data_IF_011012266539
#
_entry.id   IF_011012266539
#
_cell.length_a   1.000
_cell.length_b   1.000
_cell.length_c   1.000
_cell.angle_alpha   90.00
_cell.angle_beta   90.00
_cell.angle_gamma   90.00
#
_symmetry.space_group_name_H-M   'P 1'
#
loop_
_entity.id
_entity.type
_entity.pdbx_description
1 polymer ?
#
# COMPACT_ATOMS: atom_id res chain seq x y z
N UNK A 1 15.79 22.37 -20.92
CA UNK A 1 15.79 20.40 -20.25
C UNK A 1 15.67 21.03 -19.07
N UNK A 2 15.03 20.98 -17.79
CA UNK A 2 15.38 21.00 -16.51
C UNK A 2 16.19 19.33 -16.10
N UNK A 3 17.39 19.15 -15.62
CA UNK A 3 17.62 18.17 -15.37
C UNK A 3 17.35 17.83 -13.75
N UNK A 4 16.34 16.38 -13.78
CA UNK A 4 15.58 16.51 -12.55
C UNK A 4 16.59 16.00 -11.37
N UNK A 5 16.93 16.53 -10.36
CA UNK A 5 17.73 16.75 -9.54
C UNK A 5 18.26 15.00 -9.69
N UNK A 6 19.46 14.84 -8.62
CA UNK A 6 19.56 13.32 -8.89
C UNK A 6 19.62 12.28 -7.42
N UNK A 7 18.79 13.15 -6.80
CA UNK A 7 17.94 12.11 -5.79
C UNK A 7 17.15 11.80 -6.09
N UNK A 8 15.99 12.13 -7.40
CA UNK A 8 14.96 12.01 -7.82
C UNK A 8 15.57 10.58 -8.49
N UNK A 9 16.45 10.13 -8.81
CA UNK A 9 17.14 9.20 -9.54
C UNK A 9 17.20 7.76 -8.86
N UNK A 10 18.17 8.68 -7.81
CA UNK A 10 18.19 7.44 -6.29
C UNK A 10 17.41 6.97 -6.26
N UNK A 11 16.00 7.81 -5.69
CA UNK A 11 14.30 7.62 -5.63
C UNK A 11 14.10 6.10 -6.31
N UNK A 12 14.01 6.97 -7.23
CA UNK A 12 13.36 5.90 -8.45
C UNK A 12 14.10 4.54 -8.49
N UNK A 13 15.59 4.78 -8.57
CA UNK A 13 16.23 3.22 -8.49
C UNK A 13 15.91 2.65 -7.32
N UNK A 14 15.63 3.20 -5.74
CA UNK A 14 15.37 2.74 -4.44
C UNK A 14 13.26 2.04 -4.93
N UNK A 15 12.57 2.63 -5.28
CA UNK A 15 11.97 2.40 -5.28
C UNK A 15 11.71 0.79 -6.65
N UNK A 16 12.54 1.13 -7.71
CA UNK A 16 12.29 -0.01 -8.50
C UNK A 16 13.43 -1.47 -8.12
N UNK A 17 13.99 -0.99 -7.08
CA UNK A 17 14.56 -2.46 -6.36
C UNK A 17 13.84 -2.66 -5.47
N UNK A 18 13.33 -2.03 -4.47
CA UNK A 18 11.99 -2.48 -3.76
C UNK A 18 10.64 -3.29 -4.65
N UNK A 19 10.44 -2.93 -5.40
CA UNK A 19 9.26 -3.32 -6.05
C UNK A 19 9.75 -4.71 -6.64
N UNK A 20 11.07 -4.78 -7.71
CA UNK A 20 11.48 -5.74 -8.00
C UNK A 20 11.55 -6.69 -7.07
N UNK A 21 12.32 -6.74 -5.93
CA UNK A 21 12.37 -7.76 -4.51
C UNK A 21 11.12 -8.74 -4.51
N UNK A 22 9.78 -7.57 -4.56
CA UNK A 22 8.78 -7.91 -4.49
C UNK A 22 8.22 -8.81 -5.16
N UNK A 23 8.36 -8.50 -6.21
CA UNK A 23 8.02 -9.68 -7.35
C UNK A 23 8.03 -10.76 -6.83
N UNK A 24 8.82 -11.41 -6.19
CA UNK A 24 9.43 -12.88 -5.90
C UNK A 24 8.47 -13.32 -4.59
N UNK A 25 8.22 -14.61 -4.38
CA UNK A 25 7.94 -15.04 -3.77
C UNK A 25 9.12 -14.90 -2.06
N UNK A 26 7.87 -14.77 -0.94
CA UNK A 26 8.80 -14.40 0.29
C UNK A 26 7.64 -14.73 1.14
N UNK A 27 9.00 -15.22 2.61
CA UNK A 27 8.30 -15.49 3.80
C UNK A 27 8.48 -14.31 4.89
N UNK A 28 7.15 -13.51 5.10
CA UNK A 28 7.34 -12.94 6.09
C UNK A 28 6.45 -12.97 7.25
N UNK A 29 6.67 -12.15 8.58
CA UNK A 29 5.97 -12.30 9.57
C UNK A 29 4.46 -11.32 9.02
N UNK A 30 3.76 -11.55 9.99
CA UNK A 30 1.90 -11.36 9.34
C UNK A 30 2.17 -9.63 9.66
N UNK A 31 2.69 -8.93 10.64
CA UNK A 31 2.59 -7.90 10.44
C UNK A 31 3.36 -6.69 9.94
N UNK A 32 4.39 -7.49 9.36
CA UNK A 32 4.99 -6.60 8.25
C UNK A 32 4.76 -5.23 6.68
N UNK A 33 4.03 -6.54 6.40
CA UNK A 33 3.01 -5.88 5.56
C UNK A 33 2.48 -5.05 5.62
N UNK A 34 1.58 -4.39 6.74
CA UNK A 34 0.85 -3.59 7.27
C UNK A 34 1.43 -2.05 7.25
N UNK A 35 2.83 -2.36 8.15
CA UNK A 35 3.83 -0.80 8.27
C UNK A 35 4.08 -0.37 7.43
N UNK A 36 4.34 -0.76 6.05
CA UNK A 36 4.63 -0.04 4.65
C UNK A 36 3.14 0.82 4.47
N UNK A 37 2.46 0.03 4.29
CA UNK A 37 1.29 1.25 3.49
C UNK A 37 1.11 2.26 4.65
N UNK A 38 1.33 2.39 5.70
CA UNK A 38 0.70 3.24 6.97
C UNK A 38 1.62 3.98 7.25
N UNK A 39 2.67 4.04 6.79
CA UNK A 39 4.19 5.04 6.55
C UNK A 39 3.93 6.00 5.48
N UNK A 40 3.57 4.81 4.08
CA UNK A 40 3.24 5.75 3.21
C UNK A 40 1.70 6.88 3.27
N UNK A 41 0.81 6.13 4.01
CA UNK A 41 -0.47 7.17 4.19
C UNK A 41 0.05 8.37 4.67
N UNK A 42 0.78 8.07 6.15
CA UNK A 42 1.03 9.42 6.87
C UNK A 42 1.82 10.20 6.03
N UNK A 43 3.28 9.91 5.46
CA UNK A 43 3.94 10.77 4.43
C UNK A 43 3.08 11.22 3.18
N UNK A 44 2.19 10.71 2.08
CA UNK A 44 1.71 11.24 1.51
C UNK A 44 0.37 12.01 1.65
N UNK A 45 0.15 12.20 2.88
CA UNK A 45 -0.42 13.30 3.68
C UNK A 45 -0.16 14.63 4.29
N UNK A 46 1.07 14.35 4.11
CA UNK A 46 1.88 15.27 4.87
C UNK A 46 2.37 15.91 3.61
N UNK A 47 2.93 15.20 2.79
CA UNK A 47 3.18 15.62 1.05
C UNK A 47 2.53 16.43 0.82
N UNK A 48 1.10 16.23 0.47
CA UNK A 48 0.17 16.95 -0.34
C UNK A 48 -0.45 18.04 0.77
N UNK A 49 -0.96 17.80 1.36
CA UNK A 49 -0.97 19.41 2.52
C UNK A 49 0.18 20.56 2.31
N UNK A 50 1.11 20.08 2.56
CA UNK A 50 2.52 20.80 2.25
C UNK A 50 2.73 21.31 1.01
N UNK A 51 1.52 20.84 -0.14
CA UNK A 51 1.64 21.29 -1.60
C UNK A 51 0.52 21.92 -1.93
N UNK A 52 -0.49 21.38 -1.23
CA UNK A 52 -2.03 22.43 -1.18
C UNK A 52 -2.26 22.80 -0.16
N UNK A 53 -1.47 23.58 0.42
CA UNK A 53 -2.05 24.65 1.73
C UNK A 53 -3.27 25.04 1.57
N UNK A 54 -3.87 25.44 0.37
CA UNK A 54 -5.47 26.02 0.82
C UNK A 54 -6.17 24.55 0.66
N UNK A 55 -6.20 23.79 0.47
CA UNK A 55 -6.84 22.54 -0.13
C UNK A 55 -8.23 22.20 0.80
N UNK A 56 -9.65 22.58 0.46
CA UNK A 56 -10.35 22.46 1.00
C UNK A 56 -10.96 21.07 1.47
N UNK A 57 -11.91 20.62 2.54
CA UNK A 57 -12.67 19.67 2.42
C UNK A 57 -12.91 18.81 1.79
N UNK A 58 -13.09 19.06 0.79
CA UNK A 58 -13.97 18.07 -0.39
C UNK A 58 -12.52 17.15 -0.85
N UNK A 59 -11.16 18.11 -1.20
CA UNK A 59 -9.94 17.44 -1.16
C UNK A 59 -9.46 15.79 -0.54
N UNK A 60 -9.69 16.25 0.57
CA UNK A 60 -9.82 15.08 1.94
C UNK A 60 -10.86 14.18 2.00
N UNK A 61 -11.97 14.44 1.63
CA UNK A 61 -12.97 13.82 1.36
C UNK A 61 -13.02 12.70 -0.10
N UNK A 62 -12.58 13.67 -1.14
CA UNK A 62 -12.14 12.83 -2.14
C UNK A 62 -10.61 11.54 -1.96
N UNK A 63 -9.89 11.77 -1.27
CA UNK A 63 -8.75 11.40 -0.50
C UNK A 63 -9.45 9.99 -0.03
N UNK A 64 -10.43 9.84 0.53
CA UNK A 64 -10.54 9.08 1.62
C UNK A 64 -11.42 8.38 0.82
N UNK A 65 -12.08 8.43 -0.13
CA UNK A 65 -13.25 7.88 -0.52
C UNK A 65 -12.41 7.12 -1.73
N UNK A 66 -11.06 7.62 -2.30
CA UNK A 66 -10.46 7.36 -3.41
C UNK A 66 -9.58 5.71 -2.61
N UNK A 67 -9.31 6.34 -1.18
CA UNK A 67 -8.38 4.99 -0.57
C UNK A 67 -9.59 4.06 -0.35
N UNK A 68 -10.39 4.22 0.11
CA UNK A 68 -11.14 2.95 0.38
C UNK A 68 -11.99 1.92 -0.69
N UNK A 69 -11.72 2.84 -1.94
CA UNK A 69 -12.24 2.60 -3.27
C UNK A 69 -10.87 1.57 -3.98
N UNK A 70 -9.62 1.63 -3.55
CA UNK A 70 -8.62 1.25 -3.93
C UNK A 70 -8.34 0.29 -2.34
N UNK A 71 -8.59 0.50 -1.39
CA UNK A 71 -8.37 -0.21 -0.67
C UNK A 71 -9.46 -1.71 -0.67
N UNK A 72 -10.69 -1.53 -1.30
CA UNK A 72 -11.54 -2.20 -1.58
C UNK A 72 -10.91 -3.20 -2.63
N UNK A 73 -10.32 -2.40 -3.90
CA UNK A 73 -10.05 -2.97 -5.05
C UNK A 73 -8.55 -4.29 -4.44
N UNK A 74 -8.07 -3.59 -3.66
CA UNK A 74 -6.81 -4.48 -2.86
C UNK A 74 -6.88 -5.49 -2.50
N UNK A 75 -8.12 -5.80 -1.79
CA UNK A 75 -8.60 -6.87 -0.60
C UNK A 75 -9.05 -7.44 -1.42
N UNK A 76 -10.10 -7.66 -2.65
CA UNK A 76 -10.61 -8.15 -3.47
C UNK A 76 -9.23 -9.32 -4.35
N UNK A 77 -8.35 -7.98 -4.91
CA UNK A 77 -6.77 -8.85 -5.50
C UNK A 77 -6.46 -9.96 -4.76
N UNK A 78 -6.15 -9.71 -3.43
CA UNK A 78 -5.52 -10.62 -2.61
C UNK A 78 -6.24 -11.58 -2.12
N UNK A 79 -7.25 -11.30 -2.05
CA UNK A 79 -8.38 -12.65 -1.93
C UNK A 79 -7.77 -13.69 -2.91
N UNK A 80 -7.45 -13.65 -4.18
CA UNK A 80 -6.98 -14.84 -5.03
C UNK A 80 -5.84 -15.09 -4.63
N UNK A 81 -5.15 -14.63 -3.83
CA UNK A 81 -3.84 -15.18 -3.54
C UNK A 81 -3.85 -16.57 -2.41
N UNK A 82 -2.75 -17.24 -2.79
CA UNK A 82 -3.29 -19.12 -1.96
C UNK A 82 -1.75 -18.51 -1.04
N UNK A 83 -2.09 -18.33 -0.08
CA UNK A 83 -1.46 -17.98 0.99
C UNK A 83 -0.47 -19.40 1.57
N UNK A 84 0.05 -19.56 1.77
CA UNK A 84 0.71 -20.70 2.71
C UNK A 84 1.34 -20.34 4.08
N UNK A 85 0.48 -20.78 5.15
CA UNK A 85 0.93 -20.73 6.57
C UNK A 85 2.22 -21.83 6.89
N UNK A 86 3.17 -21.45 7.52
CA UNK A 86 4.40 -21.95 8.23
C UNK A 86 4.59 -21.58 9.60
N UNK A 87 4.53 -22.78 10.79
CA UNK A 87 4.41 -22.41 11.95
C UNK A 87 6.29 -22.45 12.37
N UNK A 88 6.98 -21.73 12.48
CA UNK A 88 8.75 -21.59 13.05
C UNK A 88 8.46 -21.26 14.35
N UNK A 89 10.10 -21.88 14.86
CA UNK A 89 10.27 -21.70 16.09
C UNK A 89 10.38 -20.36 16.74
N UNK A 90 9.93 -19.21 15.12
CA UNK A 90 9.90 -17.87 15.76
C UNK A 90 8.43 -17.21 15.46
N UNK A 91 7.98 -18.12 15.25
CA UNK A 91 6.23 -17.60 15.18
C UNK A 91 5.84 -18.25 14.01
N UNK A 92 4.37 -17.77 13.60
CA UNK A 92 3.95 -17.92 12.24
C UNK A 92 5.00 -17.18 11.09
N UNK A 93 5.08 -17.53 10.02
CA UNK A 93 5.62 -17.35 8.93
C UNK A 93 4.61 -17.56 8.04
N UNK A 94 4.32 -16.67 6.95
CA UNK A 94 3.50 -16.14 5.46
C UNK A 94 4.27 -16.33 4.24
N UNK A 95 3.94 -17.43 3.73
CA UNK A 95 4.68 -17.41 2.35
C UNK A 95 3.78 -16.06 1.34
N UNK A 96 4.20 -15.20 0.85
CA UNK A 96 3.77 -14.09 -0.05
C UNK A 96 3.97 -14.83 -1.44
N UNK A 97 2.89 -15.02 -2.25
CA UNK A 97 3.37 -15.13 -4.02
C UNK A 97 3.83 -14.00 -4.31
N UNK A 98 4.67 -14.31 -5.46
CA UNK A 98 5.15 -13.15 -6.18
C UNK A 98 4.17 -11.89 -6.57
N UNK A 99 4.06 -11.24 -6.23
CA UNK A 99 2.81 -10.23 -7.10
C UNK A 99 4.26 -8.62 -7.75
N UNK A 100 3.94 -8.53 -8.92
CA UNK A 100 3.97 -7.45 -9.82
C UNK A 100 3.87 -6.16 -9.97
N UNK A 101 2.40 -6.33 -9.12
CA UNK A 101 1.07 -5.17 -9.39
C UNK A 101 1.64 -4.38 -8.23
N UNK A 102 2.37 -4.97 -7.30
CA UNK A 102 3.26 -3.53 -6.20
C UNK A 102 3.72 -2.82 -6.71
N UNK A 103 4.75 -3.03 -8.02
CA UNK A 103 6.18 -2.55 -8.50
C UNK A 103 5.15 -1.71 -9.47
N UNK A 104 3.92 -2.23 -9.83
CA UNK A 104 3.15 -1.43 -11.25
C UNK A 104 2.74 -0.53 -9.89
N UNK A 105 2.18 -0.38 -8.88
CA UNK A 105 1.66 0.58 -7.92
C UNK A 105 2.47 1.95 -7.55
N UNK A 106 3.67 1.38 -7.33
CA UNK A 106 4.93 1.90 -6.61
C UNK A 106 5.47 3.14 -8.39
N UNK A 107 5.44 2.15 -9.16
CA UNK A 107 6.17 3.32 -10.24
C UNK A 107 4.98 4.14 -10.80
N UNK A 108 3.61 3.76 -10.72
CA UNK A 108 2.28 4.99 -11.06
C UNK A 108 2.21 5.75 -10.09
N UNK A 109 2.77 5.75 -8.33
CA UNK A 109 2.26 6.43 -7.57
C UNK A 109 3.75 7.42 -7.94
N UNK A 110 5.11 6.84 -8.08
CA UNK A 110 6.36 7.95 -7.98
C UNK A 110 5.45 8.95 -9.81
N UNK A 111 5.38 7.94 -10.69
CA UNK A 111 4.83 8.97 -11.66
C UNK A 111 3.95 10.19 -11.59
N UNK A 112 2.74 9.76 -10.79
CA UNK A 112 1.75 10.50 -10.47
C UNK A 112 2.68 11.51 -9.38
N UNK A 113 3.00 11.56 -8.30
CA UNK A 113 4.28 12.56 -7.98
C UNK A 113 4.73 13.12 -8.20
N UNK A 114 5.61 12.66 -9.25
CA UNK A 114 6.33 13.75 -10.45
C UNK A 114 5.39 14.32 -11.42
N UNK A 115 4.45 14.45 -11.47
CA UNK A 115 4.02 15.01 -12.50
C UNK A 115 2.90 16.08 -11.57
N UNK A 116 2.45 15.81 -10.39
CA UNK A 116 1.76 16.96 -9.62
C UNK A 116 3.28 17.96 -9.43
N UNK A 117 4.03 17.22 -9.19
CA UNK A 117 5.15 18.33 -8.53
C UNK A 117 5.67 19.00 -9.74
N UNK A 118 5.99 18.58 -10.78
CA UNK A 118 6.36 19.29 -12.01
C UNK A 118 5.19 20.08 -12.68
N UNK A 119 3.52 19.83 -12.45
CA UNK A 119 2.92 20.44 -12.56
C UNK A 119 2.64 22.16 -11.80
N UNK A 120 2.96 22.14 -10.29
CA UNK A 120 3.46 23.08 -9.23
C UNK A 120 4.46 23.88 -9.75
N UNK A 121 5.65 23.46 -10.15
CA UNK A 121 6.84 23.92 -9.96
C UNK A 121 6.90 25.15 -11.19
N UNK A 122 6.35 24.46 -12.12
CA UNK A 122 5.84 25.01 -13.62
C UNK A 122 4.51 26.03 -13.37
N UNK A 123 4.40 26.21 -12.33
CA UNK A 123 3.56 27.09 -12.03
C UNK A 123 2.06 26.98 -13.70
N UNK A 124 1.96 25.47 -13.87
CA UNK A 124 1.24 25.96 -14.85
C UNK A 124 -0.51 26.15 -14.15
N UNK A 125 -1.27 26.99 -15.38
CA UNK A 125 -2.55 27.83 -14.43
C UNK A 125 -3.36 26.89 -14.07
N UNK A 126 -4.17 25.70 -14.52
CA UNK A 126 -4.51 24.63 -14.26
C UNK A 126 -4.12 24.06 -12.79
N UNK A 127 -3.34 23.89 -12.42
CA UNK A 127 -2.22 22.98 -11.30
C UNK A 127 -2.76 23.96 -9.97
N UNK A 128 -2.89 25.27 -10.22
CA UNK A 128 -3.83 26.21 -9.32
C UNK A 128 -5.36 26.01 -9.14
N UNK A 129 -5.46 25.19 -9.82
CA UNK A 129 -7.41 24.80 -9.34
C UNK A 129 -7.63 24.11 -8.20
N UNK A 130 -8.56 24.14 -7.79
CA UNK A 130 -9.66 23.33 -6.98
C UNK A 130 -9.38 21.98 -7.17
N UNK A 131 -9.79 21.85 -8.18
CA UNK A 131 -10.22 20.24 -9.38
C UNK A 131 -8.82 19.75 -9.39
N UNK A 132 -7.73 20.37 -9.59
CA UNK A 132 -6.20 19.86 -9.66
C UNK A 132 -6.09 19.27 -8.53
N UNK A 133 -6.53 20.14 -7.45
CA UNK A 133 -6.07 19.55 -5.42
C UNK A 133 -7.08 18.22 -5.83
N UNK A 134 -8.39 17.96 -6.04
CA UNK A 134 -9.22 17.34 -5.38
C UNK A 134 -8.58 15.57 -6.17
N UNK A 135 -8.14 15.95 -7.58
CA UNK A 135 -7.71 14.96 -8.32
C UNK A 135 -6.68 14.36 -7.91
N UNK A 136 -5.63 15.35 -7.36
CA UNK A 136 -4.42 14.67 -6.75
C UNK A 136 -4.45 13.64 -5.42
N UNK A 137 -5.50 14.77 -4.74
CA UNK A 137 -5.23 13.73 -3.43
C UNK A 137 -6.26 12.49 -3.74
N UNK A 138 -7.44 12.60 -4.85
CA UNK A 138 -7.97 11.28 -5.09
C UNK A 138 -7.26 9.95 -5.95
N UNK A 139 -6.23 10.83 -6.41
CA UNK A 139 -5.04 9.40 -7.20
C UNK A 139 -4.20 8.85 -6.38
N UNK A 140 -3.73 10.00 -5.50
CA UNK A 140 -3.06 9.52 -4.35
C UNK A 140 -3.58 8.10 -3.33
N UNK A 141 -4.78 8.83 -2.96
CA UNK A 141 -5.35 7.78 -2.03
C UNK A 141 -6.03 6.17 -2.70
N UNK A 142 -6.15 6.51 -4.06
CA UNK A 142 -6.34 5.42 -4.94
C UNK A 142 -5.63 4.08 -4.91
N UNK A 143 -3.85 4.94 -4.94
CA UNK A 143 -2.50 4.17 -5.14
C UNK A 143 -2.14 3.65 -3.82
N UNK A 144 -2.77 4.01 -2.61
CA UNK A 144 -1.80 3.97 -1.44
C UNK A 144 -3.11 3.07 -0.86
N UNK A 145 -4.58 3.15 -1.26
CA UNK A 145 -5.19 2.30 -0.80
C UNK A 145 -5.18 0.81 -1.34
N UNK A 146 -4.68 0.89 -2.57
CA UNK A 146 -4.40 -0.45 -2.89
C UNK A 146 -3.73 -1.71 -2.36
N UNK A 147 -2.14 -1.29 -1.80
CA UNK A 147 -1.20 -1.69 -0.89
C UNK A 147 -1.83 -2.25 0.19
N UNK A 148 -2.71 -1.20 1.29
CA UNK A 148 -3.59 -0.84 2.16
C UNK A 148 -4.28 -2.56 2.29
N UNK A 149 -5.42 -2.32 1.28
CA UNK A 149 -6.45 -3.42 1.28
C UNK A 149 -5.91 -4.58 0.67
N UNK A 150 -4.81 -4.88 0.31
CA UNK A 150 -3.73 -6.15 0.57
C UNK A 150 -3.09 -6.65 1.75
N UNK A 151 -2.84 -5.67 2.23
CA UNK A 151 -1.78 -5.80 3.79
C UNK A 151 -2.87 -6.43 4.89
N UNK A 152 -4.02 -5.57 4.73
CA UNK A 152 -5.06 -5.56 5.94
C UNK A 152 -5.85 -7.47 5.39
N UNK A 153 -5.91 -7.25 3.97
CA UNK A 153 -6.55 -8.91 3.89
C UNK A 153 -5.63 -9.99 4.47
N UNK A 154 -4.64 -10.15 4.51
CA UNK A 154 -2.95 -10.81 4.80
C UNK A 154 -3.35 -11.26 6.12
N UNK A 155 -3.58 -9.56 6.64
CA UNK A 155 -3.16 -9.80 8.24
C UNK A 155 -4.76 -10.38 8.65
N UNK A 156 -5.84 -10.52 8.18
CA UNK A 156 -6.95 -11.12 8.64
C UNK A 156 -6.87 -12.39 8.29
N UNK A 157 -6.70 -12.80 7.36
CA UNK A 157 -6.61 -14.09 6.78
C UNK A 157 -5.38 -15.10 8.13
N UNK A 158 -4.47 -14.39 8.14
CA UNK A 158 -3.12 -14.73 9.83
C UNK A 158 -4.07 -14.71 10.82
N UNK A 159 -5.08 -13.92 10.60
CA UNK A 159 -5.40 -13.71 12.42
C UNK A 159 -6.49 -15.45 12.56
N UNK A 160 -7.24 -15.33 11.51
CA UNK A 160 -8.15 -16.25 11.44
C UNK A 160 -7.62 -18.03 11.46
N UNK A 161 -6.47 -17.54 10.75
CA UNK A 161 -6.03 -18.90 10.85
C UNK A 161 -5.12 -19.05 12.12
N UNK A 162 -4.83 -18.40 12.79
CA UNK A 162 -4.03 -18.53 14.52
C UNK A 162 -5.44 -18.72 15.07
N UNK A 163 -6.48 -18.23 14.93
CA UNK A 163 -7.69 -18.37 15.89
C UNK A 163 -7.99 -19.88 15.81
N UNK A 164 -8.36 -20.24 14.28
CA UNK A 164 -8.53 -21.26 14.18
C UNK A 164 -7.81 -23.20 14.44
N UNK A 165 -6.72 -22.78 14.66
CA UNK A 165 -5.35 -23.63 14.97
C UNK A 165 -5.61 -23.43 16.17
N UNK A 166 -6.10 -22.97 17.35
CA UNK A 166 -6.12 -22.56 18.56
C UNK A 166 -6.78 -23.30 19.30
N UNK A 167 -8.65 -23.81 17.81
CA UNK A 167 -9.59 -24.04 18.57
C UNK A 167 -9.57 -25.79 18.10
N UNK A 168 -8.69 -26.18 17.72
CA UNK A 168 -8.44 -27.10 17.10
C UNK A 168 -7.50 -27.92 18.27
N UNK A 169 -6.39 -27.22 18.82
CA UNK A 169 -5.42 -27.73 20.28
C UNK A 169 -6.47 -28.13 21.73
N UNK A 170 -7.18 -27.21 20.96
CA UNK A 170 -8.35 -27.61 22.70
C UNK A 170 -9.40 -28.43 22.78
N UNK A 171 -9.33 -29.47 21.86
CA UNK A 171 -10.30 -30.51 21.50
C UNK A 171 -9.84 -31.31 22.81
N UNK A 172 -10.88 -32.00 23.73
CA UNK A 172 -10.17 -32.47 24.72
C UNK A 172 -10.04 -34.22 24.52
N UNK A 173 -8.18 -34.25 24.79
CA UNK A 173 -8.40 -35.78 24.44
C UNK A 173 -9.24 -36.73 25.25
N UNK A 174 -9.92 -37.38 24.25
CA UNK A 174 -10.91 -38.62 24.45
C UNK A 174 -10.24 -39.48 25.14
N UNK A 175 -10.17 -39.82 26.92
CA UNK A 175 -9.78 -40.96 27.34
C UNK A 175 -10.23 -41.93 26.57
N UNK A 176 -9.08 -42.66 25.58
CA UNK A 176 -9.38 -44.10 25.83
C UNK A 176 -9.83 -45.13 26.67
N UNK A 177 -10.70 -45.49 27.13
CA UNK A 177 -10.63 -46.78 28.55
C UNK A 177 -10.82 -47.87 27.26
#
# INVERSE_FOLDING_TARGET
MQHLPAYVYVLFCGLVYIGVTRCFAREVRPVRPILFPIVFVGLGLSSLGHLFPQAGGDAYAAALAALALGATGGWFHARRWRLQFRTGPEGMLVRLPGDASLLATLLLTFVAETFIHDAIATSRPWAATGTFAILSFAVWGMLVGMPLGRAVNVVTRCIRHANGSSDEGAAPAFESR
#
